data_IF_721121981440
#
_entry.id   IF_721121981440
#
_cell.length_a   1.000
_cell.length_b   1.000
_cell.length_c   1.000
_cell.angle_alpha   90.00
_cell.angle_beta   90.00
_cell.angle_gamma   90.00
#
_symmetry.space_group_name_H-M   'P 1'
#
loop_
_entity.id
_entity.type
_entity.pdbx_description
1 polymer ?
#
# COMPACT_ATOMS: atom_id res chain seq x y z
N UNK A 1 14.68 -23.69 21.75
CA UNK A 1 13.96 -22.34 21.59
C UNK A 1 13.93 -22.04 19.68
N UNK A 2 12.59 -22.47 19.23
CA UNK A 2 12.55 -21.87 18.32
C UNK A 2 12.50 -20.71 17.62
N UNK A 3 13.48 -20.21 16.85
CA UNK A 3 13.21 -18.81 16.02
C UNK A 3 12.63 -19.22 15.21
N UNK A 4 11.00 -18.03 15.68
CA UNK A 4 10.35 -17.82 14.90
C UNK A 4 10.91 -17.33 13.73
N UNK A 5 10.63 -16.78 12.37
CA UNK A 5 11.16 -16.67 11.29
C UNK A 5 10.11 -16.28 10.90
N UNK A 6 10.05 -14.71 11.19
CA UNK A 6 9.19 -13.33 10.69
C UNK A 6 9.54 -13.22 9.32
N UNK A 7 8.82 -14.23 8.59
CA UNK A 7 9.21 -13.90 6.88
C UNK A 7 8.62 -12.28 6.99
N UNK A 8 8.93 -10.69 7.61
CA UNK A 8 8.68 -10.25 7.37
C UNK A 8 8.64 -9.78 5.25
N UNK A 9 7.61 -9.25 4.99
CA UNK A 9 7.61 -8.69 3.49
C UNK A 9 8.35 -7.30 3.87
N UNK A 10 9.00 -6.77 5.06
CA UNK A 10 9.83 -5.68 5.18
C UNK A 10 11.73 -6.14 5.17
N UNK A 11 11.38 -6.98 4.62
CA UNK A 11 13.50 -7.15 4.04
C UNK A 11 13.85 -6.16 2.49
N UNK A 12 14.75 -5.56 2.69
CA UNK A 12 14.74 -5.34 1.38
C UNK A 12 15.64 -6.14 0.54
N UNK A 13 15.57 -7.59 0.94
CA UNK A 13 15.88 -8.18 0.07
C UNK A 13 14.54 -8.41 -1.05
N UNK A 14 13.36 -8.83 -0.51
CA UNK A 14 12.23 -8.55 -1.65
C UNK A 14 12.26 -7.39 -2.48
N UNK A 15 13.59 -5.95 -1.99
CA UNK A 15 13.77 -4.99 -3.36
C UNK A 15 14.91 -5.06 -3.83
N UNK A 16 15.31 -6.13 -5.01
CA UNK A 16 16.65 -5.87 -5.81
C UNK A 16 17.46 -6.29 -4.92
N UNK A 17 18.29 -8.19 -5.05
CA UNK A 17 19.32 -8.14 -4.71
C UNK A 17 20.04 -7.44 -4.43
N UNK A 18 21.38 -7.76 -3.26
CA UNK A 18 22.46 -7.05 -3.08
C UNK A 18 23.46 -7.36 -3.75
N UNK A 19 23.53 -7.93 -5.39
CA UNK A 19 24.24 -8.14 -5.80
C UNK A 19 25.12 -7.01 -6.41
N UNK A 20 25.90 -6.12 -6.02
CA UNK A 20 26.88 -5.29 -6.33
C UNK A 20 26.49 -4.06 -7.33
N UNK A 21 26.41 -3.21 -6.72
CA UNK A 21 25.54 -2.04 -7.03
C UNK A 21 26.97 -1.27 -7.51
N UNK A 22 27.77 -1.59 -8.34
CA UNK A 22 29.11 -1.11 -8.80
C UNK A 22 28.70 -0.28 -10.33
N UNK A 23 27.30 -0.77 -10.97
CA UNK A 23 26.99 0.36 -12.04
C UNK A 23 25.44 0.49 -11.90
N UNK A 24 25.26 1.67 -11.72
CA UNK A 24 23.90 2.52 -11.73
C UNK A 24 22.86 2.03 -11.40
N UNK A 25 22.11 2.95 -9.68
CA UNK A 25 20.97 2.31 -9.79
C UNK A 25 19.72 2.84 -10.33
N UNK A 26 19.50 2.05 -11.68
CA UNK A 26 18.40 2.09 -12.37
C UNK A 26 17.85 3.87 -12.92
N UNK A 27 18.70 4.74 -14.00
CA UNK A 27 18.41 5.37 -14.30
C UNK A 27 17.73 6.56 -13.44
N UNK A 28 18.44 7.50 -12.88
CA UNK A 28 18.48 8.59 -12.47
C UNK A 28 17.20 9.96 -13.35
N UNK A 29 16.95 9.64 -14.56
CA UNK A 29 16.88 10.54 -15.12
C UNK A 29 14.76 10.24 -15.51
N UNK A 30 14.09 9.45 -15.20
CA UNK A 30 12.52 9.92 -15.78
C UNK A 30 12.52 10.58 -16.00
N UNK A 31 12.23 11.20 -17.17
CA UNK A 31 10.41 12.40 -17.93
C UNK A 31 9.73 11.43 -17.44
N UNK A 32 8.85 12.18 -15.98
CA UNK A 32 7.46 12.67 -15.98
C UNK A 32 6.47 12.63 -17.27
N UNK A 33 5.87 11.57 -17.34
CA UNK A 33 4.74 11.87 -18.85
C UNK A 33 4.02 12.90 -18.83
N UNK A 34 4.62 13.78 -19.72
CA UNK A 34 3.97 15.04 -19.13
C UNK A 34 2.54 14.88 -20.62
N UNK A 35 1.94 14.53 -19.91
CA UNK A 35 0.32 14.37 -20.88
C UNK A 35 0.28 13.00 -21.66
N UNK A 36 1.16 12.29 -21.58
CA UNK A 36 0.45 10.56 -22.50
C UNK A 36 -0.55 9.85 -21.37
N UNK A 37 -1.55 9.46 -22.44
CA UNK A 37 -2.52 8.59 -21.78
C UNK A 37 -2.07 7.63 -20.82
N UNK A 38 -1.98 7.53 -19.42
CA UNK A 38 -1.89 6.64 -18.57
C UNK A 38 -3.08 5.85 -18.18
N UNK A 39 -3.30 4.82 -18.90
CA UNK A 39 -4.26 3.81 -18.45
C UNK A 39 -4.66 4.00 -16.93
N UNK A 40 -6.20 3.51 -16.77
CA UNK A 40 -6.50 3.06 -15.73
C UNK A 40 -5.81 1.73 -14.96
N UNK A 41 -5.53 0.75 -15.81
CA UNK A 41 -4.45 -0.29 -15.16
C UNK A 41 -3.15 -0.18 -15.30
N UNK A 42 -2.59 0.85 -16.00
CA UNK A 42 -1.20 1.42 -16.05
C UNK A 42 -0.80 2.04 -14.25
N UNK A 43 -2.12 3.14 -14.09
CA UNK A 43 -1.72 3.80 -12.98
C UNK A 43 -2.34 2.33 -11.61
N UNK A 44 -3.13 1.20 -12.28
CA UNK A 44 -2.92 0.60 -10.69
C UNK A 44 -2.07 -0.22 -10.56
N UNK A 45 -1.27 -0.75 -11.85
CA UNK A 45 0.26 -1.80 -11.68
C UNK A 45 0.92 -0.27 -11.02
N UNK A 46 1.35 0.76 -11.42
CA UNK A 46 2.11 1.54 -10.65
C UNK A 46 2.04 1.70 -8.89
N UNK A 47 0.70 1.50 -8.53
CA UNK A 47 0.53 1.32 -7.38
C UNK A 47 0.61 0.74 -6.40
N UNK A 48 0.43 -0.63 -6.92
CA UNK A 48 1.07 -1.69 -6.63
C UNK A 48 2.68 -1.73 -6.36
N UNK A 49 3.35 -1.57 -7.54
CA UNK A 49 4.49 -1.74 -7.79
C UNK A 49 5.40 -0.73 -6.55
N UNK A 50 5.00 0.55 -6.59
CA UNK A 50 5.61 1.33 -5.27
C UNK A 50 5.50 0.83 -4.20
N UNK A 51 4.45 0.28 -3.83
CA UNK A 51 4.24 -0.33 -2.93
C UNK A 51 4.83 -2.02 -2.30
N UNK A 52 4.28 -2.83 -2.07
CA UNK A 52 4.15 -4.61 -1.92
C UNK A 52 4.81 -4.62 -3.30
N UNK A 53 4.65 -4.67 -4.50
CA UNK A 53 5.26 -4.96 -5.72
C UNK A 53 7.03 -3.95 -5.84
N UNK A 54 7.65 -5.03 -6.97
CA UNK A 54 9.06 -4.18 -7.25
C UNK A 54 9.51 -4.87 -8.67
N UNK A 55 9.73 -3.86 -9.22
CA UNK A 55 10.36 -3.90 -10.68
C UNK A 55 11.78 -4.04 -10.50
N UNK A 56 13.12 -5.10 -10.49
CA UNK A 56 13.96 -5.17 -10.63
C UNK A 56 15.16 -5.87 -11.87
N UNK A 57 16.09 -5.34 -11.75
CA UNK A 57 16.86 -5.83 -13.04
C UNK A 57 17.37 -7.20 -12.93
N UNK A 58 17.41 -8.52 -13.65
CA UNK A 58 17.51 -9.92 -13.21
C UNK A 58 18.77 -10.38 -13.80
N UNK A 59 19.36 -9.94 -15.14
CA UNK A 59 20.52 -10.16 -15.84
C UNK A 59 20.39 -8.62 -16.55
N UNK A 60 21.77 -8.69 -17.42
CA UNK A 60 21.76 -7.16 -18.14
C UNK A 60 20.19 -6.92 -19.50
N UNK A 61 19.80 -8.24 -20.02
CA UNK A 61 19.06 -7.73 -20.81
C UNK A 61 17.40 -8.76 -20.11
N UNK A 62 17.30 -8.97 -18.82
CA UNK A 62 16.10 -9.26 -18.10
C UNK A 62 15.34 -8.16 -17.20
N UNK A 63 13.99 -7.90 -16.66
CA UNK A 63 13.31 -7.49 -16.11
C UNK A 63 12.80 -8.79 -15.60
N UNK A 64 12.59 -8.46 -14.11
CA UNK A 64 12.05 -9.35 -13.05
C UNK A 64 10.70 -8.46 -12.39
N UNK A 65 9.45 -8.93 -12.73
CA UNK A 65 8.27 -8.17 -11.51
C UNK A 65 7.87 -9.00 -10.63
N UNK A 66 7.99 -8.35 -9.24
CA UNK A 66 8.15 -9.78 -8.06
C UNK A 66 6.58 -9.02 -7.99
N UNK A 67 5.89 -9.56 -6.99
CA UNK A 67 4.17 -9.02 -6.10
C UNK A 67 4.40 -10.33 -5.06
N UNK A 68 4.26 -9.64 -3.82
CA UNK A 68 4.26 -10.81 -2.61
C UNK A 68 3.36 -9.96 -1.65
N UNK A 69 1.93 -10.41 -1.25
CA UNK A 69 0.84 -9.85 -0.61
C UNK A 69 0.37 -11.64 0.16
N UNK A 70 -0.70 -11.04 1.02
CA UNK A 70 -1.69 -11.75 1.67
C UNK A 70 -2.66 -11.99 1.19
N UNK A 71 -3.44 -11.19 0.36
CA UNK A 71 -4.77 -10.94 -0.58
C UNK A 71 -4.52 -12.12 -2.00
N UNK A 72 -4.83 -12.62 -2.08
CA UNK A 72 -5.28 -12.63 -3.84
C UNK A 72 -5.95 -12.16 -4.53
N UNK A 73 -6.78 -11.81 -4.38
CA UNK A 73 -7.59 -10.37 -4.74
C UNK A 73 -6.36 -9.18 -5.18
N UNK A 74 -5.63 -8.80 -4.27
CA UNK A 74 -4.12 -8.01 -5.27
C UNK A 74 -3.89 -8.63 -6.11
N UNK A 75 -3.28 -9.83 -6.02
CA UNK A 75 -2.24 -10.77 -6.53
C UNK A 75 -3.03 -10.91 -8.18
N UNK A 76 -4.34 -11.24 -8.14
CA UNK A 76 -5.21 -11.34 -9.30
C UNK A 76 -5.21 -9.98 -9.97
N UNK A 77 -5.53 -8.76 -9.42
CA UNK A 77 -5.23 -7.49 -9.98
C UNK A 77 -3.94 -7.06 -10.74
N UNK A 78 -3.00 -7.73 -9.84
CA UNK A 78 -1.54 -7.28 -10.64
C UNK A 78 -1.31 -8.41 -12.15
N UNK A 79 -2.09 -9.82 -11.82
CA UNK A 79 -1.98 -10.45 -12.85
C UNK A 79 -3.25 -9.89 -13.98
N UNK A 80 -3.86 -9.27 -14.00
CA UNK A 80 -4.88 -8.51 -14.87
C UNK A 80 -4.69 -7.39 -15.55
N UNK A 81 -3.54 -6.48 -14.59
CA UNK A 81 -3.00 -5.34 -15.01
C UNK A 81 -1.44 -5.66 -15.93
N UNK A 82 -1.44 -6.64 -15.68
CA UNK A 82 -0.20 -7.24 -16.30
C UNK A 82 -0.22 -7.74 -18.06
N UNK A 83 -1.42 -8.62 -17.83
CA UNK A 83 -2.13 -9.03 -19.05
C UNK A 83 -2.63 -7.78 -20.08
N UNK A 84 -3.38 -7.39 -19.76
CA UNK A 84 -4.14 -6.24 -20.11
C UNK A 84 -3.39 -5.25 -20.50
N UNK A 85 -2.21 -4.89 -19.71
CA UNK A 85 -1.28 -3.25 -20.05
C UNK A 85 -0.35 -4.36 -21.57
N UNK A 86 0.19 -5.21 -21.51
CA UNK A 86 1.71 -5.62 -21.86
C UNK A 86 0.93 -6.80 -22.99
N UNK A 87 -0.17 -7.49 -22.94
CA UNK A 87 -0.97 -8.51 -23.98
C UNK A 87 0.09 -9.71 -23.53
N UNK A 88 0.54 -10.07 -22.72
CA UNK A 88 1.07 -11.37 -22.23
C UNK A 88 0.15 -12.55 -22.09
N UNK A 89 0.72 -13.36 -22.51
CA UNK A 89 0.21 -14.70 -21.84
C UNK A 89 0.13 -15.11 -20.22
N UNK A 90 -1.04 -15.08 -19.76
CA UNK A 90 -1.44 -15.50 -18.30
C UNK A 90 -0.65 -16.59 -18.00
N UNK A 91 0.08 -17.32 -18.83
CA UNK A 91 1.13 -18.33 -18.45
C UNK A 91 2.57 -17.97 -18.05
N UNK A 92 2.81 -16.76 -18.26
CA UNK A 92 4.13 -15.88 -18.05
C UNK A 92 3.62 -15.24 -16.78
N UNK A 93 3.24 -15.27 -16.01
CA UNK A 93 2.43 -15.03 -14.41
C UNK A 93 2.60 -15.97 -14.00
N UNK A 94 3.92 -16.18 -12.99
CA UNK A 94 4.00 -17.23 -12.22
C UNK A 94 3.16 -16.82 -11.08
N UNK A 95 2.34 -17.32 -10.48
CA UNK A 95 1.80 -17.84 -9.02
C UNK A 95 1.90 -18.53 -8.55
N UNK A 96 2.37 -18.65 -7.28
CA UNK A 96 3.05 -19.41 -6.06
C UNK A 96 2.35 -19.27 -4.55
N UNK A 97 1.78 -20.16 -4.26
CA UNK A 97 1.54 -20.22 -2.82
C UNK A 97 2.22 -20.12 -1.63
N UNK A 98 2.88 -19.60 -0.06
CA UNK A 98 3.31 -20.67 0.71
C UNK A 98 2.49 -20.25 1.85
N UNK A 99 2.39 -21.21 2.65
CA UNK A 99 2.16 -21.00 4.41
C UNK A 99 2.97 -20.62 5.27
N UNK A 100 2.60 -19.37 5.50
CA UNK A 100 3.63 -18.09 6.67
C UNK A 100 2.57 -18.24 7.51
N UNK A 101 2.69 -18.78 9.35
CA UNK A 101 2.83 -18.57 10.50
C UNK A 101 0.62 -19.03 10.17
N UNK A 102 0.92 -20.25 9.00
CA UNK A 102 -0.25 -21.02 9.09
C UNK A 102 -1.72 -20.08 8.52
N UNK A 103 -1.35 -18.69 7.44
CA UNK A 103 -1.74 -18.15 6.53
C UNK A 103 -1.79 -18.37 5.44
N UNK A 104 -2.53 -18.33 4.44
CA UNK A 104 -1.81 -18.06 2.84
C UNK A 104 -0.84 -16.88 2.33
N UNK A 105 0.40 -16.73 1.60
CA UNK A 105 0.89 -15.88 1.35
C UNK A 105 1.18 -16.07 -0.10
N UNK A 106 1.37 -15.49 -0.50
CA UNK A 106 1.15 -15.24 -2.05
C UNK A 106 2.19 -14.52 -2.84
N UNK A 107 2.54 -15.02 -4.06
CA UNK A 107 3.56 -14.51 -4.85
C UNK A 107 3.60 -14.49 -6.36
N UNK A 108 3.75 -13.66 -6.95
CA UNK A 108 3.43 -13.40 -8.29
C UNK A 108 5.04 -13.03 -8.69
N UNK A 109 5.50 -13.78 -10.00
CA UNK A 109 6.43 -13.44 -10.52
C UNK A 109 6.37 -13.30 -12.15
N UNK A 110 7.07 -12.03 -12.58
CA UNK A 110 6.51 -11.90 -14.22
C UNK A 110 8.43 -11.67 -14.78
N UNK A 111 8.98 -12.91 -15.58
CA UNK A 111 10.28 -12.21 -16.19
C UNK A 111 9.54 -11.34 -17.46
N UNK A 112 10.25 -9.83 -17.67
CA UNK A 112 10.21 -9.82 -18.87
C UNK A 112 11.21 -8.35 -19.85
N UNK A 113 11.89 -8.91 -20.73
CA UNK A 113 12.79 -7.60 -20.99
C UNK A 113 11.82 -6.42 -21.53
N UNK A 114 11.18 -6.50 -22.70
CA UNK A 114 10.50 -5.26 -22.94
C UNK A 114 9.60 -4.17 -21.84
N UNK A 115 8.65 -5.17 -21.03
CA UNK A 115 8.12 -4.43 -20.11
C UNK A 115 8.81 -4.01 -18.82
N UNK A 116 9.71 -4.23 -18.85
CA UNK A 116 10.73 -3.62 -17.35
C UNK A 116 11.40 -2.62 -18.48
N UNK A 117 12.01 -2.54 -19.62
CA UNK A 117 12.78 -1.32 -20.36
C UNK A 117 12.05 -0.34 -20.32
N UNK A 118 10.04 -0.75 -20.84
CA UNK A 118 9.50 0.26 -21.05
C UNK A 118 9.17 1.18 -19.54
N UNK A 119 8.52 0.02 -18.57
CA UNK A 119 8.26 1.07 -17.39
C UNK A 119 9.67 1.68 -16.89
N UNK A 120 10.91 1.38 -16.72
CA UNK A 120 11.75 1.67 -16.11
C UNK A 120 12.77 3.00 -16.70
N UNK A 121 12.04 2.51 -18.11
CA UNK A 121 12.67 4.81 -19.29
C UNK A 121 11.51 4.98 -19.12
N UNK A 122 10.53 5.01 -18.64
CA UNK A 122 9.04 5.73 -17.91
C UNK A 122 8.82 6.34 -16.98
N UNK A 123 9.64 5.65 -16.34
CA UNK A 123 9.19 6.28 -14.40
C UNK A 123 10.54 6.00 -13.87
N UNK A 124 11.46 5.44 -13.78
CA UNK A 124 12.70 5.15 -13.85
C UNK A 124 12.77 4.38 -13.07
N UNK A 125 12.77 4.32 -11.08
CA UNK A 125 13.38 3.47 -10.27
C UNK A 125 12.10 3.23 -9.71
N UNK A 126 11.90 2.39 -9.01
CA UNK A 126 10.77 1.62 -8.63
C UNK A 126 11.04 1.24 -7.11
N UNK A 127 12.33 1.23 -6.69
CA UNK A 127 12.98 0.80 -5.12
C UNK A 127 12.37 1.64 -4.36
N UNK A 128 11.61 1.20 -2.98
CA UNK A 128 10.95 2.69 -2.00
C UNK A 128 11.52 2.28 -0.72
N UNK A 129 12.78 1.15 -0.70
CA UNK A 129 13.03 1.00 0.29
C UNK A 129 14.45 1.92 0.63
N UNK A 130 15.03 2.25 1.56
CA UNK A 130 16.23 2.42 1.91
C UNK A 130 17.11 1.61 1.68
N UNK A 131 18.77 2.05 1.45
CA UNK A 131 19.87 0.92 1.66
C UNK A 131 20.47 1.30 2.36
N UNK A 132 22.02 0.85 2.76
CA UNK A 132 22.99 1.00 3.65
C UNK A 132 24.15 1.23 2.73
N UNK A 133 24.58 2.54 2.32
CA UNK A 133 25.98 2.94 1.70
C UNK A 133 26.97 3.48 2.91
N UNK A 134 27.96 2.98 3.13
CA UNK A 134 29.17 3.41 3.69
C UNK A 134 28.97 3.62 5.13
N UNK A 135 27.80 2.60 5.84
CA UNK A 135 27.02 3.56 7.25
C UNK A 135 25.87 4.02 7.49
N UNK A 136 25.69 4.70 6.33
CA UNK A 136 24.62 5.84 6.07
C UNK A 136 23.45 4.91 5.08
N UNK A 137 22.15 5.44 6.04
CA UNK A 137 20.50 5.03 5.30
C UNK A 137 20.49 6.26 3.90
N UNK A 138 20.43 5.27 2.84
CA UNK A 138 20.43 6.40 1.37
C UNK A 138 18.90 6.11 1.46
N UNK A 139 18.10 6.93 0.81
CA UNK A 139 16.52 6.57 -0.05
C UNK A 139 17.27 6.83 -1.23
N UNK A 140 16.77 5.77 -2.21
CA UNK A 140 16.51 5.49 -3.50
C UNK A 140 16.17 7.11 -4.41
N UNK A 141 16.65 7.66 -5.39
CA UNK A 141 15.95 8.80 -6.24
C UNK A 141 14.50 8.04 -6.64
N UNK A 142 13.36 7.62 -6.07
CA UNK A 142 12.65 7.31 -6.21
C UNK A 142 11.63 8.55 -6.57
N UNK A 143 10.87 8.42 -7.40
CA UNK A 143 9.35 9.65 -7.61
C UNK A 143 8.31 9.29 -7.87
N UNK A 144 6.97 9.66 -7.46
CA UNK A 144 5.71 9.12 -8.20
C UNK A 144 5.28 9.66 -9.22
N UNK A 145 5.53 8.79 -10.58
CA UNK A 145 4.94 9.06 -11.86
C UNK A 145 3.95 9.76 -12.20
N UNK A 146 2.99 10.69 -11.31
CA UNK A 146 2.22 11.50 -10.82
C UNK A 146 2.62 13.19 -10.99
N UNK A 147 2.04 13.65 -11.17
CA UNK A 147 1.80 15.46 -11.01
C UNK A 147 0.42 15.73 -11.03
N UNK A 148 0.23 16.98 -10.97
CA UNK A 148 -1.12 17.99 -11.12
C UNK A 148 -1.41 18.10 -12.20
N UNK A 149 -0.91 17.73 -13.29
CA UNK A 149 -1.17 17.67 -14.93
C UNK A 149 -1.56 16.62 -15.67
N UNK A 150 -1.80 15.20 -14.37
CA UNK A 150 -2.55 14.47 -14.64
C UNK A 150 -3.77 13.98 -14.32
N UNK A 151 -5.16 13.45 -15.11
CA UNK A 151 -5.88 12.92 -14.46
C UNK A 151 -6.62 12.43 -13.48
N UNK A 152 -7.35 13.23 -13.04
CA UNK A 152 -7.73 12.84 -11.71
C UNK A 152 -8.22 11.30 -11.06
N UNK A 153 -8.70 10.54 -12.15
CA UNK A 153 -9.35 9.13 -12.51
C UNK A 153 -7.91 8.50 -12.44
N UNK A 154 -6.99 8.77 -12.85
CA UNK A 154 -5.81 8.12 -13.14
C UNK A 154 -5.44 8.15 -11.97
N UNK A 155 -5.07 9.40 -11.37
CA UNK A 155 -4.64 9.40 -10.48
C UNK A 155 -5.18 8.76 -8.80
N UNK A 156 -6.84 8.76 -8.89
CA UNK A 156 -7.26 8.16 -8.59
C UNK A 156 -7.02 6.67 -7.89
N UNK A 157 -7.49 5.77 -9.43
CA UNK A 157 -6.88 4.28 -9.57
C UNK A 157 -5.29 4.14 -8.58
N UNK A 158 -4.36 5.24 -9.18
CA UNK A 158 -2.97 4.57 -8.62
C UNK A 158 -2.72 4.64 -6.82
N UNK A 159 -3.79 6.13 -6.65
CA UNK A 159 -3.87 6.07 -5.12
C UNK A 159 -4.53 5.08 -4.54
N UNK A 160 -5.60 4.57 -4.65
CA UNK A 160 -7.03 3.39 -4.41
C UNK A 160 -5.74 1.80 -4.32
N UNK A 161 -5.09 1.42 -5.49
CA UNK A 161 -4.00 0.57 -5.67
C UNK A 161 -3.17 0.68 -4.69
N UNK A 162 -2.23 2.40 -4.35
CA UNK A 162 -1.50 2.01 -2.97
C UNK A 162 -1.71 2.06 -1.45
N UNK A 163 -3.11 2.60 -1.57
CA UNK A 163 -3.10 2.67 -0.37
C UNK A 163 -4.50 1.06 0.42
N UNK A 164 -4.29 0.12 -1.11
CA UNK A 164 -5.06 -0.95 -0.70
C UNK A 164 -3.61 -1.83 -0.41
N UNK A 165 -2.46 -1.67 -0.46
CA UNK A 165 -1.24 -2.42 -0.27
C UNK A 165 -1.00 -2.20 0.63
N UNK A 166 -0.27 -0.70 0.80
CA UNK A 166 0.59 -0.14 2.21
C UNK A 166 -0.26 0.47 3.41
N UNK A 167 -2.27 0.65 2.82
CA UNK A 167 -2.84 1.04 3.72
C UNK A 167 -3.81 0.36 4.73
N UNK A 168 -4.51 1.51 5.18
CA UNK A 168 -5.66 0.85 5.88
C UNK A 168 -6.61 1.42 6.49
N UNK A 169 -7.50 1.01 7.18
CA UNK A 169 -8.31 1.73 7.96
C UNK A 169 -8.30 1.46 9.49
N UNK A 170 -7.81 2.19 10.02
CA UNK A 170 -8.16 2.57 11.78
C UNK A 170 -9.17 2.71 12.48
N UNK A 171 -9.91 1.61 13.07
CA UNK A 171 -11.32 1.98 13.43
C UNK A 171 -11.39 1.20 15.19
N UNK A 172 -11.05 2.21 15.85
CA UNK A 172 -10.69 1.47 17.25
C UNK A 172 -11.91 2.02 18.30
N UNK A 173 -12.20 1.11 19.33
CA UNK A 173 -12.88 1.30 20.55
C UNK A 173 -11.85 2.26 21.46
N UNK A 174 -12.23 2.96 22.23
CA UNK A 174 -11.56 2.66 24.10
C UNK A 174 -12.32 3.24 24.88
N UNK A 175 -11.73 3.13 26.49
CA UNK A 175 -12.58 3.96 27.45
C UNK A 175 -12.80 5.16 27.54
N UNK A 176 -13.74 5.64 28.09
CA UNK A 176 -13.70 6.80 28.64
C UNK A 176 -13.01 7.32 28.98
N UNK A 177 -13.74 9.05 29.67
CA UNK A 177 -12.82 9.43 30.80
C UNK A 177 -13.06 8.66 32.00
N UNK A 178 -12.21 8.89 33.10
CA UNK A 178 -12.03 8.91 34.24
C UNK A 178 -13.53 8.94 34.83
N UNK A 179 -14.51 7.72 35.51
CA UNK A 179 -15.33 8.03 35.51
C UNK A 179 -16.84 7.74 34.83
N UNK A 180 -16.70 7.42 33.68
CA UNK A 180 -18.05 7.32 32.81
C UNK A 180 -17.00 5.93 32.09
N UNK A 181 -17.05 4.65 32.34
CA UNK A 181 -17.04 3.64 31.57
C UNK A 181 -17.41 2.94 30.23
N UNK A 182 -17.97 4.28 29.56
CA UNK A 182 -18.53 3.73 28.50
C UNK A 182 -17.34 3.84 26.82
N UNK A 183 -17.77 2.62 26.36
CA UNK A 183 -16.58 2.85 25.37
C UNK A 183 -16.75 3.34 24.34
N UNK A 184 -15.75 4.25 23.60
CA UNK A 184 -16.34 5.30 22.44
C UNK A 184 -15.22 4.81 21.33
N UNK A 185 -15.64 5.01 20.54
CA UNK A 185 -14.72 4.84 18.98
C UNK A 185 -13.81 6.42 18.99
N UNK A 186 -12.67 6.05 19.53
CA UNK A 186 -11.73 6.65 19.86
C UNK A 186 -10.60 7.44 18.62
N UNK A 187 -10.35 6.32 17.61
CA UNK A 187 -9.65 6.43 16.09
C UNK A 187 -10.42 5.71 15.15
N UNK A 188 -11.18 6.92 14.33
CA UNK A 188 -11.15 7.20 12.71
C UNK A 188 -9.96 7.33 11.92
N UNK A 189 -9.40 6.63 11.13
CA UNK A 189 -8.86 7.48 10.17
C UNK A 189 -8.01 6.23 9.18
N UNK A 190 -8.19 7.02 7.90
CA UNK A 190 -7.37 5.81 7.05
C UNK A 190 -5.99 6.36 6.76
N UNK A 191 -4.68 5.43 6.74
CA UNK A 191 -3.37 5.68 6.59
C UNK A 191 -3.25 4.57 5.42
N UNK A 192 -2.04 5.51 5.20
CA UNK A 192 -0.61 4.97 4.09
C UNK A 192 0.42 4.84 4.79
N UNK A 193 0.70 3.58 4.65
CA UNK A 193 2.54 3.38 5.27
C UNK A 193 3.35 3.96 4.48
N UNK A 194 4.46 4.47 4.68
CA UNK A 194 5.37 4.99 3.97
C UNK A 194 6.80 5.34 4.47
N UNK A 195 7.69 4.63 4.57
CA UNK A 195 9.19 5.29 5.05
C UNK A 195 9.99 6.50 4.15
N UNK A 196 9.61 6.61 2.91
CA UNK A 196 10.52 7.39 1.97
C UNK A 196 10.19 8.88 2.24
N UNK A 197 10.53 9.50 2.89
CA UNK A 197 10.19 10.96 2.54
C UNK A 197 9.64 11.54 1.60
N UNK A 198 10.74 11.47 0.65
CA UNK A 198 10.13 12.10 -0.53
C UNK A 198 8.56 11.73 -1.13
N UNK A 199 8.59 10.74 -0.78
CA UNK A 199 7.22 9.90 -1.51
C UNK A 199 6.17 10.34 -0.17
N UNK A 200 6.07 10.30 0.69
CA UNK A 200 5.18 10.86 1.55
C UNK A 200 4.70 12.61 1.08
N UNK A 201 5.61 13.03 0.73
CA UNK A 201 5.33 14.19 0.27
C UNK A 201 4.44 14.89 -1.03
N UNK A 202 5.06 13.45 -1.76
CA UNK A 202 4.50 13.25 -3.44
C UNK A 202 2.84 12.77 -3.15
N UNK A 203 3.00 11.57 -2.24
CA UNK A 203 1.55 11.15 -1.77
C UNK A 203 0.04 12.48 -1.42
N UNK A 204 0.92 13.02 -0.08
CA UNK A 204 0.12 13.93 0.24
C UNK A 204 0.34 15.22 -0.64
N UNK A 205 0.72 15.79 -1.81
CA UNK A 205 0.72 16.54 -2.44
C UNK A 205 -0.99 15.98 -3.87
N UNK A 206 -0.64 14.43 -4.45
CA UNK A 206 -1.61 13.90 -4.97
C UNK A 206 -2.68 13.65 -4.44
N UNK A 207 -2.87 13.48 -3.14
CA UNK A 207 -4.47 13.85 -2.26
C UNK A 207 -5.07 15.03 -2.63
N UNK A 208 -3.81 15.80 -2.18
CA UNK A 208 -4.40 17.56 -1.85
C UNK A 208 -4.78 18.10 -3.47
N UNK A 209 -4.20 17.16 -3.81
CA UNK A 209 -4.70 17.71 -5.61
C UNK A 209 -6.45 17.14 -5.85
N UNK A 210 -6.31 15.87 -5.28
CA UNK A 210 -7.68 15.42 -5.63
C UNK A 210 -9.25 15.65 -4.39
N UNK A 211 -8.64 17.14 -3.53
CA UNK A 211 -9.17 17.67 -2.51
C UNK A 211 -9.40 17.15 -1.20
N UNK A 212 -8.68 16.17 -1.10
CA UNK A 212 -8.14 15.46 0.38
C UNK A 212 -7.53 16.20 1.15
N UNK A 213 -7.56 16.48 2.21
CA UNK A 213 -7.24 16.79 3.38
C UNK A 213 -5.81 15.73 4.07
N UNK A 214 -4.83 15.60 4.08
CA UNK A 214 -4.12 14.39 5.18
C UNK A 214 -3.05 15.30 5.68
N UNK A 215 -2.89 14.88 6.31
CA UNK A 215 -1.52 14.89 7.74
C UNK A 215 -0.17 13.64 7.39
N UNK A 216 0.90 14.25 7.63
CA UNK A 216 2.04 13.03 7.61
C UNK A 216 2.11 12.88 9.12
N UNK A 217 2.81 12.06 9.56
CA UNK A 217 2.92 11.59 10.94
C UNK A 217 4.96 11.27 10.95
N UNK A 218 5.61 12.16 11.19
CA UNK A 218 6.55 11.61 10.81
C UNK A 218 7.31 10.31 12.09
N UNK A 219 6.68 10.34 12.99
CA UNK A 219 6.71 9.53 13.73
C UNK A 219 6.54 8.07 13.89
N UNK A 220 5.62 8.04 12.90
CA UNK A 220 4.79 6.51 12.40
C UNK A 220 4.84 6.37 10.85
N UNK A 221 5.42 7.57 10.75
CA UNK A 221 6.29 7.10 8.78
C UNK A 221 4.65 6.62 8.12
N UNK A 222 3.73 7.54 8.26
CA UNK A 222 2.55 7.73 7.53
C UNK A 222 1.63 8.88 7.49
N UNK A 223 1.15 8.65 6.53
CA UNK A 223 -0.15 9.48 5.82
C UNK A 223 -1.24 9.19 6.28
N UNK A 224 -2.22 10.32 6.96
CA UNK A 224 -3.27 9.90 7.72
C UNK A 224 -4.58 11.11 7.42
N UNK A 225 -5.79 10.30 6.95
CA UNK A 225 -6.87 10.96 6.97
C UNK A 225 -7.42 11.25 7.92
N UNK A 226 -7.95 12.38 8.08
CA UNK A 226 -8.65 12.11 9.69
C UNK A 226 -10.06 12.97 9.48
N UNK A 227 -10.92 13.14 10.33
CA UNK A 227 -12.63 13.67 10.21
C UNK A 227 -13.26 13.28 8.86
N UNK A 228 -14.96 12.92 9.37
CA UNK A 228 -16.11 12.46 8.64
C UNK A 228 -15.86 13.11 7.41
N UNK A 229 -15.31 14.38 6.90
CA UNK A 229 -15.82 14.83 5.60
C UNK A 229 -14.66 14.86 4.63
N UNK A 230 -13.81 14.06 5.23
CA UNK A 230 -12.34 13.65 4.16
C UNK A 230 -12.24 12.69 4.33
N UNK A 231 -13.00 11.53 5.35
CA UNK A 231 -13.09 10.19 4.88
C UNK A 231 -13.99 10.19 3.67
N UNK A 232 -15.13 11.07 3.98
CA UNK A 232 -16.36 10.74 2.79
C UNK A 232 -15.89 11.20 1.33
N UNK A 233 -15.08 12.13 1.16
CA UNK A 233 -13.79 12.23 0.11
C UNK A 233 -13.06 11.26 -0.44
N UNK A 234 -12.12 10.63 0.60
CA UNK A 234 -11.46 9.79 0.25
C UNK A 234 -12.61 8.30 -0.40
N UNK A 235 -13.46 8.35 0.46
CA UNK A 235 -14.37 6.93 -0.40
C UNK A 235 -14.89 7.33 -1.40
N UNK A 236 -15.49 8.36 -1.68
CA UNK A 236 -16.03 8.32 -3.01
C UNK A 236 -14.75 8.75 -4.19
N UNK A 237 -13.87 9.08 -4.03
CA UNK A 237 -13.02 9.34 -4.70
C UNK A 237 -11.90 8.85 -5.07
N UNK A 238 -11.45 8.03 -4.44
CA UNK A 238 -10.37 6.91 -4.02
C UNK A 238 -10.81 5.56 -3.70
N UNK A 239 -11.30 5.49 -2.31
CA UNK A 239 -11.49 4.37 -1.62
C UNK A 239 -10.34 3.04 -1.88
N UNK A 240 -10.73 1.68 -1.32
CA UNK A 240 -9.37 0.79 -2.06
C UNK A 240 -10.20 -0.40 -2.95
N UNK A 241 -9.07 -0.94 -3.61
CA UNK A 241 -9.69 -2.18 -4.48
C UNK A 241 -10.91 -3.17 -4.42
N UNK A 242 -12.06 -3.17 -4.59
CA UNK A 242 -12.70 -4.16 -4.18
C UNK A 242 -12.42 -5.62 -4.02
N UNK A 243 -12.86 -6.23 -3.23
CA UNK A 243 -12.62 -7.37 -2.51
C UNK A 243 -10.89 -7.56 -1.44
N UNK A 244 -10.11 -6.64 -1.52
CA UNK A 244 -9.38 -6.65 -0.75
C UNK A 244 -9.51 -6.87 0.47
N UNK A 245 -9.26 -7.31 1.40
CA UNK A 245 -9.25 -7.87 2.69
C UNK A 245 -8.47 -7.45 4.11
N UNK A 246 -8.98 -6.72 4.99
CA UNK A 246 -8.19 -6.73 6.11
C UNK A 246 -6.85 -7.91 6.31
N UNK A 247 -5.87 -7.67 6.47
CA UNK A 247 -5.33 -9.08 6.52
C UNK A 247 -4.64 -8.97 8.29
N UNK A 248 -3.53 -9.80 8.53
CA UNK A 248 -3.04 -10.24 9.58
C UNK A 248 -2.65 -8.73 10.80
N UNK A 249 -2.82 -7.56 10.40
CA UNK A 249 -2.29 -6.76 10.94
C UNK A 249 -3.32 -5.89 12.05
N UNK A 250 -4.68 -6.12 11.43
CA UNK A 250 -5.39 -5.85 12.51
C UNK A 250 -6.60 -6.91 13.02
N UNK A 251 -6.59 -7.63 14.00
CA UNK A 251 -6.88 -8.20 14.73
C UNK A 251 -8.41 -8.33 14.37
N UNK A 252 -8.77 -7.22 15.06
CA UNK A 252 -10.49 -6.89 15.13
C UNK A 252 -11.50 -6.72 13.66
N UNK A 253 -10.42 -6.59 12.25
CA UNK A 253 -11.07 -6.40 11.16
C UNK A 253 -10.77 -7.38 10.13
N UNK A 254 -10.03 -8.46 10.96
CA UNK A 254 -9.44 -9.47 9.76
C UNK A 254 -10.20 -10.40 9.31
N UNK A 255 -10.29 -10.46 7.42
CA UNK A 255 -11.16 -10.89 6.45
C UNK A 255 -11.96 -10.12 6.32
N UNK A 256 -12.54 -9.04 7.10
CA UNK A 256 -13.09 -8.11 6.58
C UNK A 256 -13.27 -7.20 5.10
N UNK A 257 -13.48 -6.80 4.14
CA UNK A 257 -13.35 -6.21 3.06
C UNK A 257 -13.09 -4.85 3.54
N UNK A 258 -12.12 -3.85 3.03
CA UNK A 258 -10.96 -2.56 3.92
C UNK A 258 -12.24 -1.40 3.31
N UNK A 259 -13.11 -1.37 1.86
CA UNK A 259 -14.08 -0.77 2.00
C UNK A 259 -15.27 -0.78 2.82
N UNK A 260 -15.78 -1.61 3.47
CA UNK A 260 -16.65 -1.98 4.02
C UNK A 260 -15.87 -1.70 5.68
N UNK A 261 -15.06 -1.89 5.94
CA UNK A 261 -14.81 -1.24 7.16
C UNK A 261 -14.70 0.14 6.97
N UNK A 262 -14.51 1.15 5.86
CA UNK A 262 -14.13 2.47 5.74
C UNK A 262 -15.77 2.80 6.02
N UNK A 263 -16.70 2.20 5.24
CA UNK A 263 -18.09 2.81 4.99
C UNK A 263 -18.96 2.55 6.72
N UNK A 264 -18.16 1.63 7.69
CA UNK A 264 -18.70 1.91 9.05
C UNK A 264 -17.45 3.08 9.96
N UNK A 265 -16.81 3.51 9.23
CA UNK A 265 -15.78 4.39 10.13
C UNK A 265 -16.89 5.60 9.74
N UNK A 266 -17.13 5.85 8.71
CA UNK A 266 -17.37 6.77 8.21
C UNK A 266 -18.91 6.75 9.02
N UNK A 267 -19.57 5.75 8.77
CA UNK A 267 -21.40 5.91 9.53
C UNK A 267 -21.08 6.05 11.20
N UNK A 268 -20.16 5.93 11.49
CA UNK A 268 -19.55 5.79 13.30
C UNK A 268 -19.82 7.25 13.67
N UNK A 269 -19.38 8.37 12.95
CA UNK A 269 -19.87 9.65 13.32
C UNK A 269 -21.15 9.78 13.47
N UNK A 270 -21.98 9.04 12.86
CA UNK A 270 -23.68 9.50 13.08
C UNK A 270 -24.27 8.21 13.98
N UNK A 271 -23.97 7.19 13.70
CA UNK A 271 -24.50 5.79 14.09
C UNK A 271 -23.76 5.14 15.14
N UNK A 272 -22.71 5.45 16.40
CA UNK A 272 -21.70 4.66 16.71
C UNK A 272 -21.97 3.22 17.13
N UNK A 273 -23.68 2.82 17.53
CA UNK A 273 -23.97 2.13 17.86
C UNK A 273 -23.40 0.65 16.69
N UNK A 274 -23.41 1.19 15.62
CA UNK A 274 -23.02 0.35 14.51
C UNK A 274 -21.88 -0.29 14.37
N UNK A 275 -21.12 0.17 15.09
CA UNK A 275 -19.74 -0.67 15.41
C UNK A 275 -20.03 -1.25 17.09
N UNK A 276 -20.15 -0.66 17.67
CA UNK A 276 -20.00 -0.99 19.12
C UNK A 276 -21.34 -2.35 19.42
N UNK A 277 -22.18 -2.43 18.49
CA UNK A 277 -22.65 -4.11 18.64
C UNK A 277 -22.03 -4.82 17.95
N UNK A 278 -21.02 -4.53 17.91
CA UNK A 278 -20.82 -5.71 16.35
C UNK A 278 -19.81 -7.01 17.42
N UNK A 279 -20.44 -8.00 17.33
CA UNK A 279 -19.56 -9.39 18.03
C UNK A 279 -18.23 -9.40 18.36
N UNK A 280 -17.70 -8.56 17.93
CA UNK A 280 -16.23 -8.79 17.54
C UNK A 280 -15.66 -7.33 19.00
N UNK A 281 -16.68 -6.92 19.27
CA UNK A 281 -16.67 -5.91 20.02
C UNK A 281 -17.49 -5.45 21.80
N UNK A 282 -18.25 -7.43 21.51
CA UNK A 282 -18.99 -7.81 23.22
C UNK A 282 -18.10 -8.86 23.34
N UNK A 283 -17.11 -9.55 23.08
CA UNK A 283 -16.14 -10.04 23.86
C UNK A 283 -15.28 -8.92 24.49
N UNK A 284 -15.15 -9.65 25.68
CA UNK A 284 -13.70 -8.70 26.79
C UNK A 284 -12.10 -8.46 26.34
N UNK A 285 -11.97 -8.40 24.85
CA UNK A 285 -11.03 -8.33 24.22
C UNK A 285 -10.76 -6.55 24.30
N UNK A 286 -11.46 -5.47 24.55
CA UNK A 286 -11.20 -4.32 24.11
C UNK A 286 -10.27 -3.71 24.73
N UNK A 287 -8.58 -3.86 24.25
CA UNK A 287 -7.69 -2.84 24.34
C UNK A 287 -6.88 -2.50 25.62
N UNK A 288 -6.09 -3.98 26.09
CA UNK A 288 -5.00 -3.35 27.16
C UNK A 288 -3.92 -2.71 26.11
N UNK A 289 -3.85 -2.14 25.32
CA UNK A 289 -2.89 -1.22 24.97
C UNK A 289 -3.20 0.16 24.94
N UNK A 290 -2.75 0.44 25.88
CA UNK A 290 -1.97 1.68 26.74
C UNK A 290 -1.77 1.49 28.42
N UNK A 291 -1.28 0.83 28.64
CA UNK A 291 0.26 0.45 29.54
C UNK A 291 1.41 0.45 29.01
N UNK A 292 1.97 1.36 28.43
CA UNK A 292 3.26 1.06 28.72
C UNK A 292 3.52 3.17 28.93
N UNK A 293 3.35 3.95 29.27
CA UNK A 293 4.17 5.10 29.90
C UNK A 293 5.63 4.48 29.85
#
# INVERSE_FOLDING_TARGET
MPRTITDKASSADNQQETLLLVEDPQRLYAECPVREDVSSQEATLLGILYTDGCLSKKTKNCWRFYLSNTSLEIIQIFKDCMIKLFGLDSRRIRISEKQVNGKPFYKAVVDSTNCGKYLTARYGCFRTLAFKKRGRKIYPPTKLPFTEVNNHEVIACFLRAAFSCDGGVNLYLGLGKPGNYRFLIRIRNVYLSCHHPRLQRDYQRLLSYLGIISKVLPTDNKIIIRSKAELQRFRDKVGFLDGVRVTQHSAFWQGWEKNKVLDLAISSYGYPKLVLDLPQFQDNDIVRSHRRL
#
